data_IF_175572244526
#
_entry.id   IF_175572244526
#
_cell.length_a   1.000
_cell.length_b   1.000
_cell.length_c   1.000
_cell.angle_alpha   90.00
_cell.angle_beta   90.00
_cell.angle_gamma   90.00
#
_symmetry.space_group_name_H-M   'P 1'
#
loop_
_entity.id
_entity.type
_entity.pdbx_description
1 polymer ?
#
# COMPACT_ATOMS: atom_id res chain seq x y z
N UNK A 1 -28.93 0.14 19.15
CA UNK A 1 -28.47 0.24 17.91
C UNK A 1 -26.64 -0.07 17.96
N UNK A 2 -26.07 0.69 18.16
CA UNK A 2 -24.56 0.74 18.14
C UNK A 2 -24.35 -0.38 18.34
N UNK A 3 -24.70 -1.34 19.52
CA UNK A 3 -24.28 -2.96 19.77
C UNK A 3 -24.55 -3.87 18.43
N UNK A 4 -25.77 -3.96 17.25
CA UNK A 4 -25.81 -4.75 16.62
C UNK A 4 -25.11 -4.04 15.50
N UNK A 5 -24.51 -2.75 15.06
CA UNK A 5 -24.11 -2.59 13.92
C UNK A 5 -22.37 -3.14 14.23
N UNK A 6 -21.86 -2.97 15.55
CA UNK A 6 -20.11 -3.92 16.21
C UNK A 6 -20.63 -5.40 15.65
N UNK A 7 -21.52 -5.73 16.20
CA UNK A 7 -22.00 -7.32 16.09
C UNK A 7 -22.08 -7.41 14.55
N UNK A 8 -22.92 -6.84 13.91
CA UNK A 8 -22.61 -7.07 12.55
C UNK A 8 -21.61 -6.78 11.21
N UNK A 9 -20.67 -5.52 11.62
CA UNK A 9 -19.63 -5.32 11.44
C UNK A 9 -18.55 -6.61 11.98
N UNK A 10 -18.28 -7.12 13.27
CA UNK A 10 -17.56 -8.26 12.89
C UNK A 10 -17.94 -9.57 12.82
N UNK A 11 -19.02 -9.57 12.40
CA UNK A 11 -19.57 -10.85 12.10
C UNK A 11 -19.19 -11.18 10.45
N UNK A 12 -19.35 -10.07 9.64
CA UNK A 12 -18.66 -9.79 8.03
C UNK A 12 -17.21 -9.63 8.11
N UNK A 13 -16.42 -8.95 9.05
CA UNK A 13 -15.06 -9.05 9.05
C UNK A 13 -14.32 -10.28 9.84
N UNK A 14 -15.24 -11.34 10.23
CA UNK A 14 -14.78 -12.91 10.97
C UNK A 14 -15.36 -13.96 9.71
N UNK A 15 -16.22 -13.46 9.17
CA UNK A 15 -16.61 -15.10 8.10
C UNK A 15 -15.08 -15.57 7.48
N UNK A 16 -14.97 -16.68 7.86
CA UNK A 16 -14.10 -17.28 7.28
C UNK A 16 -14.30 -18.36 6.92
N UNK A 17 -14.37 -18.57 5.38
CA UNK A 17 -14.76 -19.85 4.55
C UNK A 17 -13.31 -20.02 3.90
N UNK A 18 -13.30 -21.39 4.91
CA UNK A 18 -11.73 -22.10 5.26
C UNK A 18 -11.96 -23.35 3.61
N UNK A 19 -11.31 -21.71 2.08
CA UNK A 19 -10.85 -22.04 1.00
C UNK A 19 -9.84 -22.57 0.38
N UNK A 20 -8.61 -22.82 0.60
CA UNK A 20 -7.69 -22.63 -0.26
C UNK A 20 -7.64 -22.13 -1.91
N UNK A 21 -7.69 -21.00 -1.59
CA UNK A 21 -7.60 -20.45 -3.12
C UNK A 21 -6.46 -19.76 -3.23
N UNK A 22 -5.59 -20.00 -4.34
CA UNK A 22 -4.66 -19.37 -5.00
C UNK A 22 -4.12 -17.80 -4.34
N UNK A 23 -2.63 -18.12 -3.59
CA UNK A 23 -2.11 -16.99 -3.06
C UNK A 23 -2.56 -15.54 -3.72
N UNK A 24 -3.35 -14.98 -3.34
CA UNK A 24 -3.77 -13.38 -3.95
C UNK A 24 -2.25 -12.43 -3.26
N UNK A 25 -1.69 -11.52 -4.16
CA UNK A 25 -0.78 -10.60 -3.26
C UNK A 25 -1.27 -9.87 -3.10
N UNK A 26 -1.06 -8.48 -2.38
CA UNK A 26 -1.51 -7.03 -2.20
C UNK A 26 -0.76 -6.37 -3.26
N UNK A 27 -1.38 -5.99 -4.28
CA UNK A 27 -0.76 -4.23 -4.71
C UNK A 27 -0.52 -3.14 -3.98
N UNK A 28 0.61 -3.22 -3.37
CA UNK A 28 1.03 -2.51 -2.65
C UNK A 28 0.67 -0.97 -3.22
N UNK A 29 1.75 -0.91 -4.32
CA UNK A 29 1.64 0.59 -5.23
C UNK A 29 0.80 1.03 -5.88
N UNK A 30 -0.13 0.41 -6.10
CA UNK A 30 -1.85 1.02 -6.28
C UNK A 30 -2.82 1.20 -5.37
N UNK A 31 -2.97 0.29 -4.23
CA UNK A 31 -3.63 0.83 -3.07
C UNK A 31 -3.44 1.77 -2.63
N UNK A 32 -2.12 1.92 -2.18
CA UNK A 32 -1.51 2.92 -0.93
C UNK A 32 -1.50 4.25 -2.13
N UNK A 33 -1.10 4.48 -3.15
CA UNK A 33 -1.36 5.40 -4.20
C UNK A 33 -2.35 6.18 -4.22
N UNK A 34 -3.54 4.86 -4.64
CA UNK A 34 -4.82 5.87 -4.68
C UNK A 34 -5.37 6.27 -2.96
N UNK A 35 -5.08 5.49 -2.08
CA UNK A 35 -5.70 6.20 -0.44
C UNK A 35 -4.83 7.40 -0.52
N UNK A 36 -3.33 7.73 -0.66
CA UNK A 36 -3.15 9.11 -0.80
C UNK A 36 -3.40 10.15 -1.61
N UNK A 37 -3.73 9.52 -2.55
CA UNK A 37 -4.64 10.43 -4.01
C UNK A 37 -5.50 10.89 -3.24
N UNK A 38 -6.57 9.95 -2.70
CA UNK A 38 -7.57 10.55 -2.09
C UNK A 38 -7.99 11.45 -0.79
N UNK A 39 -6.69 11.03 -0.09
CA UNK A 39 -5.94 12.03 0.78
C UNK A 39 -5.71 13.56 0.68
N UNK A 40 -4.69 13.47 -0.43
CA UNK A 40 -4.56 14.92 -0.95
C UNK A 40 -6.10 14.96 -1.51
N UNK A 41 -6.75 14.73 -2.31
CA UNK A 41 -8.27 15.31 -2.86
C UNK A 41 -8.60 15.93 -1.45
N UNK A 42 -8.71 14.72 -0.20
CA UNK A 42 -9.82 15.43 1.03
C UNK A 42 -9.35 16.56 1.30
N UNK A 43 -7.77 16.87 1.87
CA UNK A 43 -6.98 17.74 2.28
C UNK A 43 -7.62 19.03 1.54
N UNK A 44 -7.70 19.38 0.28
CA UNK A 44 -7.30 20.49 -0.80
C UNK A 44 -8.87 20.97 -1.00
N UNK A 45 -9.97 20.15 -0.99
CA UNK A 45 -11.55 20.19 -0.76
C UNK A 45 -12.32 20.76 0.11
N UNK A 46 -11.37 20.23 1.34
CA UNK A 46 -12.17 20.67 2.80
C UNK A 46 -12.07 22.02 2.48
N UNK A 47 -10.75 23.09 2.37
CA UNK A 47 -11.27 24.55 2.10
C UNK A 47 -11.95 25.16 0.94
N UNK A 48 -12.01 24.52 -0.16
CA UNK A 48 -12.90 24.82 -1.39
C UNK A 48 -14.30 24.63 -0.66
N UNK A 49 -15.08 22.99 -0.47
CA UNK A 49 -15.95 22.53 -0.55
C UNK A 49 -16.44 21.43 0.96
N UNK A 50 -16.28 22.19 2.01
CA UNK A 50 -16.30 21.39 3.75
C UNK A 50 -17.37 20.07 3.59
N UNK A 51 -18.26 20.49 2.67
CA UNK A 51 -19.67 19.52 2.77
C UNK A 51 -19.00 18.56 1.97
N UNK A 52 -17.84 17.86 1.37
CA UNK A 52 -17.35 16.83 0.44
C UNK A 52 -16.72 15.87 1.70
N UNK A 53 -15.85 16.47 2.44
CA UNK A 53 -15.41 15.98 3.80
C UNK A 53 -16.04 14.56 4.54
N UNK A 54 -17.24 14.94 5.37
CA UNK A 54 -18.38 14.10 5.59
C UNK A 54 -18.30 12.63 4.50
N UNK A 55 -18.65 12.95 3.71
CA UNK A 55 -18.42 11.46 2.34
C UNK A 55 -17.62 11.17 2.08
N UNK A 56 -16.40 11.62 2.05
CA UNK A 56 -14.96 11.63 2.29
C UNK A 56 -14.45 10.47 3.44
N UNK A 57 -14.74 10.84 5.00
CA UNK A 57 -15.01 10.00 5.85
C UNK A 57 -15.82 8.88 6.01
N UNK A 58 -16.74 8.72 5.89
CA UNK A 58 -17.64 7.37 4.52
C UNK A 58 -16.41 6.75 3.93
N UNK A 59 -16.10 7.06 2.84
CA UNK A 59 -15.20 6.37 2.26
C UNK A 59 -14.04 5.68 2.95
N UNK A 60 -13.41 6.75 3.86
CA UNK A 60 -12.58 5.96 4.75
C UNK A 60 -12.65 5.07 5.53
N UNK A 61 -13.75 5.21 6.07
CA UNK A 61 -14.51 4.42 7.44
C UNK A 61 -14.44 3.17 6.62
N UNK A 62 -15.41 2.90 5.34
CA UNK A 62 -15.40 1.75 5.11
C UNK A 62 -14.19 1.08 4.31
N UNK A 63 -13.24 1.98 3.26
CA UNK A 63 -12.05 1.39 3.26
C UNK A 63 -11.07 1.37 4.18
N UNK A 64 -11.21 1.53 5.33
CA UNK A 64 -10.43 0.77 6.58
C UNK A 64 -10.86 -0.61 6.78
N UNK A 65 -12.41 -0.67 7.21
CA UNK A 65 -12.61 -1.72 7.71
C UNK A 65 -12.86 -2.59 6.32
N UNK A 66 -13.00 -2.72 4.79
CA UNK A 66 -12.52 -3.75 4.06
C UNK A 66 -10.96 -3.91 3.79
N UNK A 67 -10.47 -2.95 3.80
CA UNK A 67 -8.78 -3.23 3.67
C UNK A 67 -8.22 -4.16 5.02
N UNK A 68 -8.62 -4.38 6.12
CA UNK A 68 -8.29 -4.30 7.75
C UNK A 68 -9.10 -6.42 7.15
N UNK A 69 -10.57 -6.39 7.30
CA UNK A 69 -10.70 -7.72 6.67
C UNK A 69 -9.84 -8.29 4.85
N UNK A 70 -9.70 -7.82 3.99
CA UNK A 70 -8.71 -8.63 3.06
C UNK A 70 -7.18 -8.79 3.43
N UNK A 71 -6.74 -7.74 4.68
CA UNK A 71 -5.24 -8.00 5.36
C UNK A 71 -5.46 -8.92 5.86
N UNK A 72 -5.81 -9.34 7.10
CA UNK A 72 -6.55 -10.36 8.02
C UNK A 72 -6.88 -11.63 7.20
N UNK A 73 -7.65 -11.55 6.16
CA UNK A 73 -8.39 -12.76 5.71
C UNK A 73 -8.31 -13.42 4.23
N UNK A 74 -7.35 -12.32 3.30
CA UNK A 74 -7.59 -12.89 1.66
C UNK A 74 -6.19 -12.79 1.83
N UNK A 75 -5.18 -11.35 1.60
CA UNK A 75 -3.81 -11.03 1.45
C UNK A 75 -2.51 -12.05 2.21
N UNK A 76 -2.09 -12.94 1.37
CA UNK A 76 -0.71 -13.22 1.71
C UNK A 76 0.42 -12.16 1.65
N UNK A 77 0.83 -11.47 2.86
CA UNK A 77 2.31 -10.49 3.04
C UNK A 77 3.32 -11.39 1.88
N UNK A 78 3.82 -11.14 1.06
CA UNK A 78 4.72 -11.77 0.07
C UNK A 78 6.33 -10.96 0.46
N UNK A 79 6.26 -9.89 0.89
CA UNK A 79 7.28 -9.21 1.14
C UNK A 79 6.71 -8.21 2.44
N UNK A 80 7.69 -8.51 3.70
CA UNK A 80 7.75 -7.51 4.87
C UNK A 80 8.34 -6.35 4.37
N UNK A 81 7.69 -5.29 4.50
CA UNK A 81 8.56 -3.84 3.85
C UNK A 81 9.09 -3.42 4.95
N UNK A 82 8.98 -3.68 6.27
CA UNK A 82 8.88 -2.78 7.27
C UNK A 82 8.89 -1.42 7.75
N UNK A 83 7.99 -1.00 6.85
CA UNK A 83 7.24 0.42 7.25
C UNK A 83 7.95 1.55 6.49
N UNK A 84 8.98 1.08 5.51
CA UNK A 84 9.45 1.68 4.62
C UNK A 84 8.54 2.84 3.33
N UNK A 85 7.26 2.43 3.41
CA UNK A 85 5.77 3.44 2.57
C UNK A 85 5.40 4.59 3.30
N UNK A 86 5.80 4.16 5.05
CA UNK A 86 5.85 5.53 5.82
C UNK A 86 6.29 6.87 5.10
N UNK A 87 7.39 6.93 5.29
CA UNK A 87 8.35 8.41 4.42
C UNK A 87 7.59 9.08 3.28
N UNK A 88 6.63 8.32 2.30
CA UNK A 88 5.95 8.68 0.78
C UNK A 88 4.75 8.91 1.58
N UNK A 89 4.16 8.00 2.76
CA UNK A 89 2.86 8.92 3.11
C UNK A 89 2.59 9.86 3.58
N UNK A 90 4.04 10.08 4.18
CA UNK A 90 4.57 11.37 4.90
C UNK A 90 4.72 12.28 4.23
N UNK A 91 5.51 11.99 2.92
CA UNK A 91 5.26 13.44 2.43
C UNK A 91 4.58 13.56 1.60
N UNK A 92 3.38 12.61 1.03
CA UNK A 92 2.37 13.28 0.16
C UNK A 92 1.59 13.80 1.16
N UNK A 93 1.43 13.48 2.21
CA UNK A 93 0.52 14.31 3.39
C UNK A 93 1.24 15.79 3.75
N UNK A 94 2.54 15.88 3.92
CA UNK A 94 3.18 17.36 3.59
C UNK A 94 2.37 17.63 2.71
N UNK A 95 3.00 17.54 1.74
CA UNK A 95 2.72 17.38 0.13
C UNK A 95 1.28 18.17 -0.15
N UNK A 96 0.14 17.41 0.46
CA UNK A 96 -1.23 18.07 0.30
C UNK A 96 -1.86 19.14 1.43
N UNK A 97 -0.81 19.31 2.32
CA UNK A 97 -0.87 20.31 3.20
C UNK A 97 -0.54 21.64 2.47
N UNK A 98 0.58 21.45 1.91
CA UNK A 98 1.18 23.08 1.22
C UNK A 98 0.31 23.13 0.32
N UNK A 99 -0.05 22.32 -0.60
CA UNK A 99 -1.07 22.28 -1.71
C UNK A 99 -2.37 23.26 -1.37
N UNK A 100 -2.70 22.74 0.08
CA UNK A 100 -3.70 23.21 0.67
C UNK A 100 -3.91 24.94 0.62
N UNK A 101 -2.85 24.78 1.63
CA UNK A 101 -2.31 26.71 1.77
C UNK A 101 -2.27 27.14 0.84
N UNK A 102 -1.44 26.99 -0.38
CA UNK A 102 -1.39 27.44 -1.78
C UNK A 102 -2.86 27.89 -2.53
N UNK A 103 -4.07 27.13 -2.37
CA UNK A 103 -4.99 27.06 -2.70
C UNK A 103 -5.41 27.64 -1.91
N UNK A 104 -5.50 28.19 -0.43
CA UNK A 104 -6.19 28.96 0.53
C UNK A 104 -5.73 30.82 0.89
N UNK A 105 -4.82 30.80 0.21
CA UNK A 105 -3.59 31.88 -0.59
C UNK A 105 -3.78 32.52 -1.34
N UNK A 106 -4.62 31.90 -2.55
CA UNK A 106 -5.27 32.16 -4.23
C UNK A 106 -6.80 32.68 -3.39
N UNK A 107 -7.69 31.83 -2.73
CA UNK A 107 -8.73 32.05 -2.62
C UNK A 107 -8.65 32.80 -1.37
N UNK A 108 -8.05 33.69 -0.56
CA UNK A 108 -7.75 34.79 0.10
C UNK A 108 -7.35 35.91 -0.32
N UNK A 109 -6.40 35.57 -1.44
CA UNK A 109 -5.86 36.49 -2.65
C UNK A 109 -7.57 37.22 -3.50
N UNK A 110 -7.95 36.44 -4.07
CA UNK A 110 -8.98 36.88 -4.28
C UNK A 110 -10.27 37.28 -4.08
N UNK A 111 -10.74 37.30 -2.83
CA UNK A 111 -11.27 37.60 -1.83
C UNK A 111 -10.72 39.45 -1.19
N UNK A 112 -9.58 39.56 -1.57
CA UNK A 112 -9.29 41.09 -1.04
C UNK A 112 -9.23 41.85 -0.14
N UNK A 113 -8.79 39.77 0.94
CA UNK A 113 -8.93 39.98 2.45
C UNK A 113 -7.08 40.61 2.75
N UNK A 114 -6.72 41.52 3.30
CA UNK A 114 -5.39 41.83 3.34
C UNK A 114 -4.29 41.20 4.43
N UNK A 115 -5.60 40.96 5.92
CA UNK A 115 -4.68 40.52 6.98
C UNK A 115 -4.91 38.82 7.02
N UNK A 116 -5.67 38.11 6.06
CA UNK A 116 -5.85 36.22 6.22
C UNK A 116 -4.72 35.96 5.29
N UNK A 117 -4.69 36.83 3.87
CA UNK A 117 -3.07 36.23 3.21
C UNK A 117 -2.41 36.56 3.40
N UNK A 118 -1.98 36.93 4.82
CA UNK A 118 -0.76 37.95 5.07
C UNK A 118 -0.14 36.07 6.36
N UNK A 119 -1.32 35.65 7.45
CA UNK A 119 -1.50 34.62 8.01
C UNK A 119 -0.74 33.13 7.14
N UNK A 120 -1.01 33.14 5.66
CA UNK A 120 -1.04 32.18 4.95
C UNK A 120 0.89 31.61 4.60
N UNK A 121 1.64 32.86 4.81
CA UNK A 121 3.05 33.04 4.40
C UNK A 121 3.24 32.15 5.43
N UNK A 122 3.41 32.75 6.60
CA UNK A 122 4.32 31.99 8.27
C UNK A 122 3.68 30.51 7.96
N UNK A 123 2.55 30.33 7.64
CA UNK A 123 1.92 28.85 8.04
C UNK A 123 2.61 27.80 6.65
N UNK A 124 3.15 28.23 5.69
CA UNK A 124 3.78 27.61 4.21
C UNK A 124 5.09 27.56 5.03
N UNK A 125 5.71 28.64 5.84
CA UNK A 125 7.44 28.34 6.14
C UNK A 125 7.01 27.60 6.85
N UNK A 126 6.49 27.60 7.96
CA UNK A 126 6.13 26.82 9.17
C UNK A 126 5.99 25.04 8.82
N UNK A 127 4.96 24.66 8.16
CA UNK A 127 4.67 23.43 7.45
C UNK A 127 6.39 22.60 6.57
N UNK A 128 6.92 23.47 5.68
CA UNK A 128 8.00 23.69 4.98
C UNK A 128 9.23 23.24 6.15
N UNK A 129 9.72 23.91 7.48
CA UNK A 129 10.29 24.06 8.34
C UNK A 129 10.03 22.30 9.13
N UNK A 130 8.77 22.43 9.68
CA UNK A 130 8.34 21.02 10.17
C UNK A 130 8.86 19.78 9.28
N UNK A 131 8.49 19.82 7.45
CA UNK A 131 9.07 18.70 6.71
C UNK A 131 10.45 18.32 6.76
N UNK A 132 11.34 19.46 6.71
CA UNK A 132 12.57 19.05 7.18
C UNK A 132 13.08 19.16 8.02
N UNK A 133 12.38 19.02 9.61
CA UNK A 133 12.70 18.83 11.29
C UNK A 133 12.69 17.20 10.95
N UNK A 134 11.28 16.92 10.37
CA UNK A 134 11.04 15.12 10.62
C UNK A 134 11.57 14.84 9.55
N UNK A 135 12.27 15.31 8.34
CA UNK A 135 13.34 14.49 7.62
C UNK A 135 14.54 14.18 8.56
N UNK A 136 14.98 14.95 8.43
CA UNK A 136 16.27 15.04 9.60
C UNK A 136 16.55 13.97 11.00
N UNK A 137 15.17 14.20 11.67
CA UNK A 137 15.13 13.42 12.91
C UNK A 137 14.61 11.50 12.57
N UNK A 138 14.14 12.04 11.82
CA UNK A 138 12.84 10.33 11.61
C UNK A 138 13.41 9.27 10.62
N UNK A 139 13.65 10.27 9.43
CA UNK A 139 14.41 9.51 7.98
C UNK A 139 15.63 8.34 8.59
N UNK A 140 16.85 9.00 9.27
CA UNK A 140 17.91 8.10 9.71
C UNK A 140 16.94 6.74 9.84
N UNK A 141 16.00 6.79 11.15
CA UNK A 141 15.79 6.03 11.51
C UNK A 141 14.82 4.58 10.89
N UNK A 142 14.35 5.20 9.56
CA UNK A 142 13.34 3.98 8.57
C UNK A 142 14.74 3.70 7.86
N UNK A 143 15.58 4.54 7.60
CA UNK A 143 16.47 3.84 6.92
C UNK A 143 17.98 2.96 7.26
N UNK A 144 18.42 3.41 8.46
CA UNK A 144 19.74 2.52 9.34
C UNK A 144 18.74 1.71 10.37
N UNK A 145 18.97 0.45 10.33
CA UNK A 145 18.55 -0.33 11.61
C UNK A 145 19.86 -0.15 12.62
N UNK A 146 19.19 -0.16 13.85
CA UNK A 146 20.08 0.53 15.00
C UNK A 146 20.75 -0.64 15.47
N UNK A 147 22.41 -0.84 14.83
CA UNK A 147 22.88 -1.75 15.33
C UNK A 147 22.58 -2.42 17.34
N UNK A 148 22.49 -1.62 17.86
CA UNK A 148 21.85 -2.02 19.36
C UNK A 148 20.64 -2.91 19.45
N UNK A 149 19.66 -2.88 18.23
CA UNK A 149 18.80 -3.75 18.38
C UNK A 149 19.10 -5.16 17.25
N UNK A 150 19.95 -4.71 16.51
CA UNK A 150 20.59 -6.30 16.23
C UNK A 150 21.14 -6.96 17.16
N UNK A 151 22.02 -6.10 18.03
CA UNK A 151 22.97 -7.02 18.68
C UNK A 151 21.98 -7.45 19.80
N UNK A 152 21.06 -7.11 20.29
CA UNK A 152 19.77 -7.74 21.16
C UNK A 152 18.66 -9.04 20.61
N UNK A 153 18.85 -8.48 19.35
CA UNK A 153 18.39 -9.77 18.57
C UNK A 153 19.25 -11.14 18.16
N UNK A 154 20.16 -10.54 18.25
CA UNK A 154 21.21 -11.76 18.03
C UNK A 154 21.48 -12.24 19.29
N UNK A 155 21.38 -11.86 20.64
CA UNK A 155 21.74 -12.25 22.01
C UNK A 155 20.33 -12.93 22.29
N UNK A 156 19.13 -12.96 21.74
CA UNK A 156 18.40 -13.51 22.18
C UNK A 156 18.03 -14.31 21.77
N UNK A 157 18.48 -14.45 19.88
CA UNK A 157 18.19 -15.93 19.15
C UNK A 157 19.86 -16.96 20.10
N UNK A 158 20.60 -16.54 20.26
CA UNK A 158 21.55 -17.09 21.09
C UNK A 158 20.87 -18.00 22.34
N UNK A 159 20.43 -16.92 23.56
CA UNK A 159 20.07 -17.63 24.57
C UNK A 159 18.49 -18.67 24.34
N UNK A 160 18.23 -18.63 23.05
CA UNK A 160 16.66 -19.42 22.57
C UNK A 160 17.51 -20.52 21.73
N UNK A 161 18.87 -20.65 22.14
CA UNK A 161 18.99 -21.49 20.61
C UNK A 161 18.72 -21.87 19.39
N UNK A 162 18.20 -20.83 18.73
CA UNK A 162 17.34 -20.79 17.89
C UNK A 162 18.57 -20.27 16.54
N UNK A 163 19.66 -19.34 16.67
CA UNK A 163 20.69 -19.39 16.08
C UNK A 163 21.54 -20.55 15.32
N UNK A 164 21.75 -21.96 15.87
CA UNK A 164 22.06 -22.83 15.31
C UNK A 164 21.27 -23.42 13.99
N UNK A 165 20.25 -23.66 14.55
CA UNK A 165 19.06 -23.75 13.11
C UNK A 165 19.23 -22.77 12.23
N UNK A 166 18.99 -21.22 12.45
CA UNK A 166 19.24 -20.23 11.52
C UNK A 166 20.52 -20.40 10.53
N UNK A 167 21.56 -20.76 11.11
CA UNK A 167 22.59 -21.13 10.25
C UNK A 167 22.92 -21.88 10.01
N UNK A 168 22.56 -23.08 9.95
CA UNK A 168 22.22 -24.74 9.38
C UNK A 168 20.99 -24.30 7.82
N UNK A 169 20.15 -23.25 8.22
CA UNK A 169 19.07 -23.20 7.28
C UNK A 169 19.66 -21.68 5.58
N UNK A 170 20.95 -21.27 6.18
CA UNK A 170 21.27 -19.94 5.97
C UNK A 170 21.60 -20.53 4.30
N UNK A 171 22.45 -21.48 4.10
CA UNK A 171 22.95 -22.09 2.93
C UNK A 171 21.61 -22.39 1.80
N UNK A 172 20.62 -22.55 1.93
CA UNK A 172 19.35 -23.30 1.71
C UNK A 172 18.45 -22.54 1.31
N UNK A 173 18.52 -21.34 2.05
CA UNK A 173 17.39 -19.98 1.83
C UNK A 173 17.24 -19.31 0.65
N UNK A 174 18.84 -19.32 -0.13
CA UNK A 174 18.84 -18.24 -0.85
C UNK A 174 19.76 -18.88 -2.65
N UNK A 175 19.72 -20.13 -2.40
CA UNK A 175 19.44 -21.57 -3.22
C UNK A 175 18.62 -20.66 -4.49
N UNK A 176 19.31 -20.64 -5.97
CA UNK A 176 19.14 -20.27 -7.26
C UNK A 176 17.76 -21.29 -7.10
N UNK A 177 16.68 -20.97 -7.64
CA UNK A 177 15.70 -22.31 -7.84
C UNK A 177 16.24 -22.93 -9.48
N UNK A 178 16.39 -23.95 -9.65
CA UNK A 178 16.76 -24.30 -10.64
C UNK A 178 15.68 -24.46 -11.47
N UNK A 179 15.82 -23.60 -12.71
CA UNK A 179 14.93 -22.89 -14.04
C UNK A 179 14.37 -24.16 -14.56
N UNK A 180 13.66 -25.19 -14.61
CA UNK A 180 12.94 -26.35 -15.16
C UNK A 180 12.90 -25.62 -16.60
N UNK A 181 13.78 -26.01 -17.38
CA UNK A 181 13.94 -25.75 -18.66
C UNK A 181 12.59 -25.16 -18.88
N UNK A 182 11.87 -24.24 -20.03
CA UNK A 182 11.44 -23.85 -20.60
C UNK A 182 10.39 -24.63 -21.41
N UNK A 183 9.67 -25.41 -20.90
CA UNK A 183 8.51 -25.96 -22.12
C UNK A 183 7.62 -25.22 -22.50
N UNK A 184 8.36 -24.38 -23.54
CA UNK A 184 7.03 -23.92 -24.57
C UNK A 184 6.41 -25.19 -25.19
N UNK A 185 4.80 -24.84 -24.52
CA UNK A 185 3.90 -25.83 -25.25
C UNK A 185 3.52 -25.44 -26.24
N UNK A 186 3.60 -25.54 -27.39
CA UNK A 186 2.77 -25.16 -28.34
C UNK A 186 1.50 -24.52 -28.66
N UNK A 187 0.68 -23.45 -28.72
CA UNK A 187 -0.66 -23.10 -28.37
C UNK A 187 -0.78 -23.74 -30.10
N UNK A 188 -1.75 -24.61 -29.81
CA UNK A 188 -2.51 -25.24 -30.82
C UNK A 188 -3.53 -24.45 -31.07
N UNK A 189 -3.34 -23.86 -32.77
CA UNK A 189 -4.65 -23.14 -33.30
C UNK A 189 -5.86 -23.79 -33.00
N UNK A 190 -6.44 -23.56 -32.88
CA UNK A 190 -8.09 -24.35 -32.80
C UNK A 190 -8.58 -24.37 -33.86
N UNK A 191 -8.75 -24.76 -35.11
CA UNK A 191 -8.99 -24.73 -36.80
C UNK A 191 -10.39 -25.41 -36.19
N UNK A 192 -11.42 -24.41 -36.63
CA UNK A 192 -12.73 -25.17 -36.63
C UNK A 192 -12.96 -25.90 -38.03
N UNK A 193 -13.76 -26.62 -37.88
CA UNK A 193 -13.88 -27.74 -39.20
C UNK A 193 -14.77 -27.01 -40.34
N UNK A 194 -14.47 -27.20 -41.70
CA UNK A 194 -15.77 -27.33 -42.49
C UNK A 194 -14.93 -28.89 -43.83
N UNK A 195 -15.87 -30.03 -43.39
CA UNK A 195 -15.77 -31.19 -44.15
C UNK A 195 -15.75 -30.68 -46.00
N UNK A 196 -15.28 -31.14 -47.18
CA UNK A 196 -15.47 -32.17 -48.02
C UNK A 196 -14.56 -32.88 -48.76
N UNK A 197 -14.60 -34.49 -49.10
CA UNK A 197 -14.23 -34.81 -50.03
C UNK A 197 -13.36 -34.73 -50.67
N UNK A 198 -12.34 -36.29 -51.78
CA UNK A 198 -12.59 -37.18 -51.57
C UNK A 198 -11.44 -37.82 -52.56
N UNK A 199 -11.26 -39.04 -52.38
CA UNK A 199 -10.13 -39.40 -53.30
C UNK A 199 -8.27 -38.98 -53.91
N UNK A 200 -7.58 -40.03 -54.24
CA UNK A 200 -7.79 -41.24 -54.78
C UNK A 200 -5.92 -41.55 -55.17
N UNK A 201 -5.37 -42.51 -55.22
CA UNK A 201 -3.87 -42.96 -56.01
C UNK A 201 -2.93 -41.74 -55.86
N UNK A 202 -1.79 -42.52 -55.41
CA UNK A 202 -0.76 -42.89 -56.63
C UNK A 202 0.16 -42.11 -57.57
N UNK A 203 1.22 -41.97 -56.99
CA UNK A 203 2.71 -42.19 -57.82
C UNK A 203 2.91 -40.44 -58.67
N UNK A 204 4.25 -40.61 -58.50
CA UNK A 204 4.86 -39.37 -58.80
C UNK A 204 5.34 -38.24 -58.86
#
# INVERSE_FOLDING_TARGET
PVGLIGNWLFKCVLMKEEDFVRPVTFSYHTEVTRVLLFGLLGFTFCILAPLILPFLLIYFCFAFLVYRNQIMNVYFVKYQTDGSYWPLAHNATIFSLILTQVVAGILFGMKKSSTASTSTIPLIICTALFNVFCKNRFLPLFKNRAAQVAIEMDRDDERSGKLQEIVEELPSAYNQFELCGDQTQPQEEEEDKTKKGSNESLKD
#
